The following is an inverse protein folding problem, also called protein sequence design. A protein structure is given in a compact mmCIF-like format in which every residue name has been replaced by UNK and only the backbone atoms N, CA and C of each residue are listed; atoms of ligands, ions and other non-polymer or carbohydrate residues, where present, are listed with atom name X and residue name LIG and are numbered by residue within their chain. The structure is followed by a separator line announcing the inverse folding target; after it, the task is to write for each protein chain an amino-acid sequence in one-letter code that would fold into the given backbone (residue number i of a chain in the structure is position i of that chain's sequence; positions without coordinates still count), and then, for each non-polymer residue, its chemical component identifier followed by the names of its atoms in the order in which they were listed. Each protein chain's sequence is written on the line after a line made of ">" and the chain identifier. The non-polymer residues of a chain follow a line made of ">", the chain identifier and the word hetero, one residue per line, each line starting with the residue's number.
data_IF_131963615842
#
_entry.id   IF_131963615842
#
_cell.length_a   1.000
_cell.length_b   1.000
_cell.length_c   1.000
_cell.angle_alpha   90.00
_cell.angle_beta   90.00
_cell.angle_gamma   90.00
#
_symmetry.space_group_name_H-M   'P 1'
#
loop_
_entity.id
_entity.type
_entity.pdbx_description
1 polymer ?
#
# COMPACT_ATOMS: atom_id res chain seq x y z
N UNK A 1 20.26 13.10 -19.07
CA UNK A 1 20.11 14.37 -18.15
C UNK A 1 20.80 15.62 -19.28
N UNK A 2 22.20 15.13 -19.60
CA UNK A 2 22.44 16.35 -20.77
C UNK A 2 21.38 16.73 -21.93
N UNK A 3 20.62 15.88 -22.43
CA UNK A 3 19.83 16.54 -23.58
C UNK A 3 18.51 16.82 -22.70
N UNK A 4 18.45 17.15 -21.71
CA UNK A 4 16.86 17.53 -20.93
C UNK A 4 17.38 19.37 -20.47
N UNK A 5 16.20 20.01 -20.84
CA UNK A 5 16.74 21.39 -20.05
C UNK A 5 15.93 21.61 -18.90
N UNK A 6 14.94 21.25 -18.44
CA UNK A 6 14.05 21.26 -17.24
C UNK A 6 14.01 19.60 -17.04
N UNK A 7 14.16 19.28 -16.03
CA UNK A 7 13.83 17.55 -15.24
C UNK A 7 12.71 18.33 -13.88
N UNK A 8 11.66 17.60 -14.29
CA UNK A 8 10.79 18.01 -13.16
C UNK A 8 11.01 16.43 -11.93
N UNK A 9 10.77 16.85 -10.75
CA UNK A 9 10.99 15.62 -9.56
C UNK A 9 9.85 15.91 -8.59
N UNK A 10 9.07 15.02 -7.76
CA UNK A 10 8.51 14.88 -6.55
C UNK A 10 9.06 15.09 -6.00
N UNK A 11 9.93 15.09 -4.87
CA UNK A 11 10.38 15.72 -3.62
C UNK A 11 11.86 15.61 -3.85
N UNK A 12 12.41 16.37 -3.05
CA UNK A 12 13.89 16.76 -2.60
C UNK A 12 14.93 15.40 -2.35
N UNK A 13 13.92 14.40 -2.04
CA UNK A 13 14.35 12.89 -1.93
C UNK A 13 15.05 12.53 -3.24
N UNK A 14 14.15 12.96 -4.21
CA UNK A 14 14.56 12.74 -5.62
C UNK A 14 15.58 13.42 -6.24
N UNK A 15 15.30 14.53 -6.01
CA UNK A 15 16.51 15.76 -6.25
C UNK A 15 17.89 15.18 -5.63
N UNK A 16 18.00 15.24 -4.71
CA UNK A 16 19.32 14.48 -4.04
C UNK A 16 19.83 13.29 -4.42
N UNK A 17 18.63 12.05 -4.80
CA UNK A 17 19.25 10.95 -4.89
C UNK A 17 19.94 10.80 -6.52
N UNK A 18 19.88 11.88 -7.38
CA UNK A 18 19.78 11.92 -8.45
C UNK A 18 20.87 13.07 -8.66
N UNK A 19 22.00 14.17 -7.88
CA UNK A 19 22.92 14.53 -8.02
C UNK A 19 24.12 14.00 -7.12
N UNK A 20 23.63 12.84 -6.35
CA UNK A 20 24.56 12.29 -5.51
C UNK A 20 25.64 10.95 -6.75
N UNK A 21 24.82 10.89 -7.69
CA UNK A 21 25.67 10.15 -8.61
C UNK A 21 26.42 10.90 -9.62
N UNK A 22 27.46 11.86 -9.06
CA UNK A 22 28.25 12.54 -9.61
C UNK A 22 28.35 13.87 -10.99
N UNK A 23 27.00 13.74 -11.06
CA UNK A 23 25.88 15.10 -12.11
C UNK A 23 25.72 16.11 -11.58
N UNK A 24 27.07 17.10 -10.63
CA UNK A 24 27.26 18.55 -10.40
C UNK A 24 26.40 19.53 -10.80
N UNK A 25 26.77 19.33 -12.37
CA UNK A 25 26.84 20.06 -13.87
C UNK A 25 25.04 20.07 -14.08
N UNK A 26 24.34 19.25 -13.16
CA UNK A 26 22.96 19.44 -13.74
C UNK A 26 21.70 19.69 -12.42
N UNK A 27 22.46 20.44 -11.22
CA UNK A 27 21.43 20.62 -10.31
C UNK A 27 20.37 21.63 -10.65
N UNK A 28 20.80 22.34 -11.25
CA UNK A 28 20.40 23.58 -12.07
C UNK A 28 19.29 23.38 -12.45
N UNK A 29 19.13 21.98 -13.64
CA UNK A 29 18.40 21.74 -14.32
C UNK A 29 17.47 20.85 -13.65
N UNK A 30 17.26 20.42 -12.73
CA UNK A 30 15.78 20.03 -11.21
C UNK A 30 15.10 20.32 -10.45
N UNK A 31 14.31 20.91 -11.07
CA UNK A 31 13.31 21.00 -10.38
C UNK A 31 12.47 20.30 -9.19
N UNK A 32 11.87 20.98 -8.21
CA UNK A 32 10.93 20.17 -6.99
C UNK A 32 9.38 20.77 -7.49
N UNK A 33 8.93 19.96 -7.75
CA UNK A 33 7.54 20.64 -8.63
C UNK A 33 6.14 19.51 -7.42
N UNK A 34 6.05 18.95 -6.83
CA UNK A 34 5.75 17.87 -6.73
C UNK A 34 5.22 16.42 -7.24
N UNK A 35 3.98 15.82 -6.82
CA UNK A 35 3.98 14.61 -7.33
C UNK A 35 2.83 14.75 -8.18
N UNK A 36 2.96 14.18 -9.44
CA UNK A 36 1.45 14.29 -10.32
C UNK A 36 0.70 13.28 -9.96
N UNK A 37 0.76 12.66 -9.21
CA UNK A 37 -0.29 11.43 -8.17
C UNK A 37 -1.35 12.43 -7.85
N UNK A 38 -0.92 13.51 -6.90
CA UNK A 38 -1.76 14.36 -6.46
C UNK A 38 -2.85 14.89 -7.37
N UNK A 39 -2.33 15.69 -8.70
CA UNK A 39 -3.20 16.68 -9.03
C UNK A 39 -3.99 15.22 -10.10
N UNK A 40 -3.50 14.23 -10.40
CA UNK A 40 -4.35 13.00 -10.62
C UNK A 40 -5.48 12.90 -10.26
N UNK A 41 -5.61 12.96 -8.49
CA UNK A 41 -6.53 12.36 -7.83
C UNK A 41 -8.14 12.71 -8.21
N UNK A 42 -8.72 12.11 -8.48
CA UNK A 42 -10.16 12.48 -8.78
C UNK A 42 -10.93 11.61 -7.56
N UNK A 43 -12.12 12.22 -7.30
CA UNK A 43 -12.99 12.13 -6.52
C UNK A 43 -14.00 11.69 -7.15
N UNK A 44 -14.80 10.69 -7.03
CA UNK A 44 -16.32 10.39 -8.08
C UNK A 44 -17.33 10.43 -6.84
N UNK A 45 -17.06 10.21 -5.56
CA UNK A 45 -18.68 9.92 -4.84
C UNK A 45 -18.27 10.35 -3.33
N UNK A 46 -19.48 10.91 -2.63
CA UNK A 46 -18.87 11.34 -1.29
C UNK A 46 -19.57 10.06 -0.68
N UNK A 47 -18.64 10.16 0.49
CA UNK A 47 -18.67 9.14 1.83
C UNK A 47 -19.50 7.94 2.14
N UNK A 48 -20.89 9.48 2.06
CA UNK A 48 -22.14 8.24 2.60
C UNK A 48 -22.68 7.72 1.54
N UNK A 49 -23.05 8.23 0.04
CA UNK A 49 -22.85 7.17 -0.88
C UNK A 49 -22.28 6.41 -1.68
N UNK A 50 -20.94 5.85 -0.67
CA UNK A 50 -20.30 4.92 -1.41
C UNK A 50 -20.58 3.87 -0.23
N UNK A 51 -20.74 4.24 0.68
CA UNK A 51 -20.70 3.08 2.62
C UNK A 51 -22.23 2.97 2.20
N UNK A 52 -23.33 3.30 1.44
CA UNK A 52 -24.93 3.05 1.08
C UNK A 52 -24.63 1.89 0.37
N UNK A 53 -23.36 1.64 -0.48
CA UNK A 53 -23.95 1.00 -1.63
C UNK A 53 -22.92 -0.31 -1.17
N UNK A 54 -22.72 -0.65 -0.33
CA UNK A 54 -22.02 -1.67 0.34
C UNK A 54 -22.40 -1.77 2.30
N UNK A 55 -23.83 -1.56 2.44
CA UNK A 55 -24.35 -1.45 3.53
C UNK A 55 -23.57 -1.24 4.72
N UNK A 56 -22.28 0.03 5.06
CA UNK A 56 -21.59 0.21 6.04
C UNK A 56 -22.35 1.76 6.58
N UNK A 57 -22.46 1.57 8.01
CA UNK A 57 -23.79 2.30 8.78
C UNK A 57 -22.45 3.25 9.05
N UNK A 58 -23.24 4.57 9.29
CA UNK A 58 -22.31 5.19 9.71
C UNK A 58 -20.99 5.47 10.96
N UNK A 59 -21.50 4.38 12.05
CA UNK A 59 -20.58 4.40 13.02
C UNK A 59 -19.19 2.87 12.67
N UNK A 60 -19.49 2.21 11.81
CA UNK A 60 -19.16 1.37 11.60
C UNK A 60 -17.91 1.85 10.95
N UNK A 61 -16.49 1.43 10.89
CA UNK A 61 -15.30 1.08 10.48
C UNK A 61 -14.64 0.53 8.79
N UNK A 62 -14.96 1.33 7.86
CA UNK A 62 -14.49 0.48 6.43
C UNK A 62 -13.29 0.51 6.46
N UNK A 63 -12.69 -0.90 6.27
CA UNK A 63 -11.51 -1.23 6.72
C UNK A 63 -10.87 -2.04 5.27
N UNK A 64 -9.65 -1.04 4.31
CA UNK A 64 -9.67 -2.39 3.22
C UNK A 64 -8.32 -2.65 3.71
N UNK A 65 -8.29 -3.81 2.33
CA UNK A 65 -7.01 -4.54 2.76
C UNK A 65 -6.11 -4.02 1.55
N UNK A 66 -4.97 -3.78 0.88
CA UNK A 66 -4.52 -4.02 -0.68
C UNK A 66 -3.08 -5.46 -0.51
N UNK A 67 -3.68 -6.44 -0.85
CA UNK A 67 -2.97 -7.27 -1.15
C UNK A 67 -1.73 -6.93 -2.28
N UNK A 68 -1.62 -5.64 -2.82
CA UNK A 68 -0.80 -5.66 -3.69
C UNK A 68 -1.19 -5.84 -5.41
N UNK A 69 -0.41 -5.28 -6.49
CA UNK A 69 -0.94 -5.68 -7.63
C UNK A 69 0.17 -6.35 -8.68
N UNK A 70 1.14 -7.17 -7.69
CA UNK A 70 1.91 -8.25 -8.62
C UNK A 70 1.57 -9.31 -8.15
N UNK A 71 1.71 -10.45 -9.02
CA UNK A 71 1.60 -11.93 -8.77
C UNK A 71 2.03 -12.28 -7.51
N UNK A 72 3.20 -11.95 -6.99
CA UNK A 72 4.19 -12.49 -5.69
C UNK A 72 3.22 -11.62 -4.22
N UNK A 73 3.38 -10.29 -4.82
CA UNK A 73 2.63 -9.57 -3.28
C UNK A 73 1.46 -10.38 -2.90
N UNK A 74 0.01 -10.17 -3.91
CA UNK A 74 -1.08 -11.04 -3.85
C UNK A 74 -0.87 -12.74 -3.40
N UNK A 75 -0.34 -13.51 -3.83
CA UNK A 75 -0.35 -14.60 -3.63
C UNK A 75 0.66 -14.96 -1.89
N UNK A 76 1.86 -14.01 -1.72
CA UNK A 76 1.87 -13.87 -0.24
C UNK A 76 0.89 -12.77 0.79
N UNK A 77 0.45 -12.00 0.58
CA UNK A 77 0.08 -11.03 1.38
C UNK A 77 -1.69 -11.17 1.32
N UNK A 78 -2.36 -11.73 0.43
CA UNK A 78 -3.92 -11.69 0.67
C UNK A 78 -3.71 -13.18 1.71
N UNK A 79 -3.46 -14.04 1.92
CA UNK A 79 -4.16 -15.25 2.80
C UNK A 79 -3.72 -14.66 4.36
N UNK A 80 -2.86 -13.89 4.46
CA UNK A 80 -1.96 -13.47 5.51
C UNK A 80 -3.33 -12.54 6.09
N UNK A 81 -3.58 -11.58 5.37
CA UNK A 81 -4.80 -10.70 5.24
C UNK A 81 -5.88 -11.01 6.04
N UNK A 82 -6.42 -12.12 5.08
CA UNK A 82 -7.84 -13.01 5.44
C UNK A 82 -7.35 -13.42 6.95
N UNK A 83 -6.13 -14.19 7.19
CA UNK A 83 -6.14 -14.57 8.62
C UNK A 83 -6.47 -13.14 10.00
N UNK A 84 -5.91 -12.14 9.51
CA UNK A 84 -5.35 -10.44 10.13
C UNK A 84 -7.06 -10.21 10.25
N UNK A 85 -7.71 -10.42 9.11
CA UNK A 85 -9.31 -9.64 9.03
C UNK A 85 -10.59 -10.89 10.15
N UNK A 86 -9.97 -12.15 9.83
CA UNK A 86 -10.56 -12.74 10.66
C UNK A 86 -10.38 -12.69 12.51
N UNK A 87 -9.45 -12.34 12.76
CA UNK A 87 -8.55 -12.10 14.08
C UNK A 87 -9.70 -10.60 14.80
N UNK A 88 -9.42 -9.84 13.86
CA UNK A 88 -9.80 -8.35 14.39
C UNK A 88 -11.07 -8.27 13.97
N UNK A 89 -12.09 -8.70 13.38
CA UNK A 89 -13.53 -8.72 13.35
C UNK A 89 -14.06 -9.83 14.24
N UNK A 90 -13.29 -11.18 14.84
CA UNK A 90 -14.13 -11.39 16.10
C UNK A 90 -13.83 -10.24 17.16
N UNK A 91 -12.77 -9.53 17.57
CA UNK A 91 -12.29 -8.60 18.46
C UNK A 91 -13.59 -7.66 18.26
N UNK A 92 -13.51 -6.85 16.94
CA UNK A 92 -14.05 -5.13 16.69
C UNK A 92 -15.00 -5.37 15.87
N UNK A 93 -16.38 -5.77 16.40
CA UNK A 93 -17.49 -5.68 15.14
C UNK A 93 -17.76 -5.00 14.39
N UNK A 94 -18.01 -3.82 14.65
CA UNK A 94 -17.73 -2.28 14.20
C UNK A 94 -16.81 -2.38 12.61
N UNK A 95 -15.70 -3.07 12.98
CA UNK A 95 -15.09 -3.23 11.60
C UNK A 95 -15.74 -3.96 10.32
N UNK A 96 -15.66 -3.31 9.24
CA UNK A 96 -16.33 -4.02 8.21
C UNK A 96 -15.02 -3.99 7.37
N UNK A 97 -14.20 -5.33 7.02
CA UNK A 97 -13.30 -5.55 6.11
C UNK A 97 -13.96 -5.72 4.77
N UNK A 98 -12.62 -5.23 3.92
CA UNK A 98 -12.93 -5.33 2.15
C UNK A 98 -11.53 -5.67 1.84
N UNK A 99 -11.49 -6.66 0.77
CA UNK A 99 -10.30 -6.62 -0.30
C UNK A 99 -11.04 -5.45 -1.21
N UNK A 100 -9.42 -4.86 -1.42
CA UNK A 100 -9.29 -3.85 -2.57
C UNK A 100 -8.72 -4.50 -3.12
N UNK A 101 -9.39 -4.82 -4.49
CA UNK A 101 -8.38 -5.52 -5.71
C UNK A 101 -8.33 -4.36 -6.58
N UNK A 102 -6.23 -4.57 -7.01
CA UNK A 102 -6.36 -3.77 -7.93
C UNK A 102 -6.07 -4.35 -9.77
N UNK A 103 -6.48 -3.37 -10.54
CA UNK A 103 -7.11 -3.49 -11.66
C UNK A 103 -6.35 -4.55 -12.57
N UNK A 104 -4.69 -4.80 -12.32
CA UNK A 104 -4.32 -5.82 -12.60
C UNK A 104 -4.03 -7.14 -12.05
N UNK A 105 -4.89 -7.71 -10.87
CA UNK A 105 -5.39 -9.06 -10.33
C UNK A 105 -6.71 -9.91 -10.96
N UNK A 106 -6.45 -10.30 -11.77
CA UNK A 106 -7.56 -11.33 -12.18
C UNK A 106 -7.85 -12.07 -11.22
N UNK A 107 -8.99 -13.25 -11.60
CA UNK A 107 -9.89 -14.08 -10.56
C UNK A 107 -9.08 -15.27 -10.28
N UNK A 108 -8.07 -15.53 -11.34
CA UNK A 108 -7.11 -16.83 -11.42
C UNK A 108 -6.07 -16.84 -10.19
N UNK A 109 -5.67 -15.51 -10.12
CA UNK A 109 -4.39 -15.14 -9.21
C UNK A 109 -5.07 -15.47 -7.79
N UNK A 110 -6.26 -14.64 -7.50
CA UNK A 110 -6.72 -14.89 -6.59
C UNK A 110 -7.45 -16.16 -5.84
N UNK A 111 -8.03 -16.91 -6.60
CA UNK A 111 -7.96 -18.39 -6.74
C UNK A 111 -6.69 -19.43 -6.56
N UNK A 112 -5.78 -19.04 -7.00
CA UNK A 112 -4.53 -19.79 -6.43
C UNK A 112 -3.70 -19.56 -5.82
N UNK A 113 -4.03 -18.05 -5.23
CA UNK A 113 -3.84 -17.90 -3.67
C UNK A 113 -4.47 -18.34 -2.65
N UNK A 114 -5.88 -18.20 -3.03
CA UNK A 114 -6.06 -19.29 -1.37
C UNK A 114 -6.02 -20.64 -1.55
N UNK A 115 -5.78 -21.12 -2.88
CA UNK A 115 -5.59 -22.85 -3.05
C UNK A 115 -4.03 -23.21 -2.00
N UNK A 116 -3.12 -22.20 -2.39
CA UNK A 116 -1.77 -22.51 -2.33
C UNK A 116 -1.24 -21.46 -1.16
N UNK A 117 -1.31 -21.65 -0.45
CA UNK A 117 -1.16 -20.46 1.02
C UNK A 117 0.53 -20.39 1.04
N UNK A 118 1.28 -19.74 1.17
CA UNK A 118 2.40 -19.28 1.86
C UNK A 118 3.21 -20.46 2.75
N UNK A 119 3.48 -21.44 2.48
CA UNK A 119 4.34 -22.40 4.02
C UNK A 119 5.14 -21.54 4.44
N UNK A 120 5.07 -20.16 5.60
CA UNK A 120 6.03 -19.40 5.85
C UNK A 120 6.35 -20.10 7.83
N UNK A 121 7.11 -20.11 8.10
CA UNK A 121 7.14 -20.65 9.78
C UNK A 121 6.89 -19.45 10.19
N UNK A 122 6.97 -18.03 10.36
CA UNK A 122 6.68 -17.10 10.89
C UNK A 122 4.89 -16.56 10.48
N UNK A 123 4.53 -16.61 9.50
CA UNK A 123 3.20 -16.51 9.25
C UNK A 123 2.17 -17.46 9.27
N UNK A 124 1.34 -16.92 9.97
CA UNK A 124 0.10 -17.56 9.84
C UNK A 124 -1.37 -17.01 9.00
N UNK A 125 -1.65 -18.42 7.95
CA UNK A 125 -2.76 -18.20 7.16
C UNK A 125 -3.71 -18.37 7.25
N UNK A 126 -4.71 -17.86 6.11
CA UNK A 126 -6.12 -18.63 5.89
C UNK A 126 -6.13 -18.38 4.48
N UNK A 127 -7.08 -19.50 4.48
CA UNK A 127 -7.84 -20.22 3.53
C UNK A 127 -8.63 -19.64 2.62
N UNK A 128 -9.11 -20.01 1.52
CA UNK A 128 -10.85 -19.58 1.49
C UNK A 128 -11.46 -19.73 -0.38
N UNK A 129 -12.10 -19.71 -0.91
CA UNK A 129 -12.57 -19.73 -2.17
C UNK A 129 -13.08 -18.42 -2.33
N UNK A 130 -12.69 -18.13 -3.64
CA UNK A 130 -13.69 -16.79 -4.45
C UNK A 130 -15.27 -17.19 -5.00
N UNK A 131 -16.24 -16.47 -4.65
CA UNK A 131 -17.56 -16.96 -4.66
C UNK A 131 -18.18 -15.91 -5.16
N UNK A 132 -19.03 -16.29 -6.38
CA UNK A 132 -19.70 -14.85 -6.84
C UNK A 132 -20.44 -14.21 -5.67
N UNK A 133 -21.03 -12.42 -5.39
CA UNK A 133 -21.14 -12.35 -4.26
C UNK A 133 -22.34 -10.82 -4.90
N UNK A 134 -23.78 -10.56 -5.10
CA UNK A 134 -24.21 -9.78 -4.89
C UNK A 134 -25.57 -9.49 -3.67
N UNK A 135 -24.76 -9.41 -2.95
CA UNK A 135 -25.61 -8.81 -1.74
C UNK A 135 -25.91 -6.81 -1.45
N UNK A 136 -24.39 -6.36 -2.26
CA UNK A 136 -24.38 -5.08 -2.42
C UNK A 136 -24.63 -4.73 -3.19
N UNK A 137 -25.65 -3.06 -3.71
CA UNK A 137 -26.12 -2.98 -4.70
C UNK A 137 -25.43 -1.95 -5.45
N UNK A 138 -24.51 -2.18 -5.39
CA UNK A 138 -22.61 -1.84 -5.89
C UNK A 138 -22.40 -2.61 -6.85
N UNK A 139 -22.37 -2.26 -8.13
CA UNK A 139 -21.93 -2.85 -9.46
C UNK A 139 -20.19 -3.08 -9.25
N UNK A 140 -19.58 -2.67 -8.75
CA UNK A 140 -18.07 -2.66 -8.28
C UNK A 140 -17.78 -3.73 -7.29
N UNK A 141 -18.79 -4.39 -7.07
CA UNK A 141 -19.11 -5.61 -5.54
C UNK A 141 -19.31 -7.04 -6.58
N UNK A 142 -18.92 -7.89 -7.37
CA UNK A 142 -19.31 -8.75 -7.87
C UNK A 142 -19.13 -10.30 -6.90
N UNK A 143 -17.94 -9.96 -6.22
CA UNK A 143 -17.08 -11.09 -5.86
C UNK A 143 -16.76 -11.08 -4.51
N UNK A 144 -16.42 -12.12 -3.50
CA UNK A 144 -16.27 -12.73 -2.03
C UNK A 144 -14.96 -13.34 -2.07
N UNK A 145 -14.17 -13.52 -0.71
CA UNK A 145 -13.73 -14.84 -0.88
C UNK A 145 -14.68 -15.36 0.47
N UNK A 146 -14.79 -16.79 0.22
CA UNK A 146 -15.74 -16.96 1.58
C UNK A 146 -14.16 -18.19 2.18
N UNK A 147 -13.94 -17.82 3.31
CA UNK A 147 -12.66 -18.04 4.00
C UNK A 147 -12.86 -19.68 4.65
N UNK A 148 -12.02 -20.07 5.15
CA UNK A 148 -12.29 -21.62 5.69
C UNK A 148 -12.67 -21.42 7.16
N UNK A 149 -12.96 -20.26 7.80
CA UNK A 149 -13.62 -19.80 9.12
C UNK A 149 -15.14 -19.50 8.88
N UNK A 150 -15.39 -19.87 7.09
CA UNK A 150 -16.58 -19.42 6.65
C UNK A 150 -16.89 -18.16 6.73
N UNK A 151 -16.06 -17.19 6.61
CA UNK A 151 -16.16 -15.52 6.61
C UNK A 151 -16.95 -15.16 5.36
N UNK A 152 -17.40 -14.59 5.17
CA UNK A 152 -18.03 -13.59 3.61
C UNK A 152 -16.49 -12.32 3.96
N UNK A 153 -15.65 -11.96 3.02
CA UNK A 153 -15.11 -10.61 2.62
C UNK A 153 -14.92 -10.38 1.23
N UNK A 154 -16.18 -9.31 0.94
CA UNK A 154 -16.32 -8.44 -0.45
C UNK A 154 -15.20 -7.89 -0.59
N UNK A 155 -15.06 -8.36 -1.84
CA UNK A 155 -13.68 -7.89 -2.74
C UNK A 155 -14.09 -6.56 -3.80
N UNK A 156 -13.51 -5.36 -3.43
CA UNK A 156 -13.54 -4.21 -4.21
C UNK A 156 -13.29 -3.73 -5.11
N UNK A 157 -13.86 -3.18 -6.45
CA UNK A 157 -13.29 -3.04 -8.15
C UNK A 157 -13.29 -1.62 -7.99
N UNK A 158 -12.44 -0.93 -9.18
CA UNK A 158 -12.55 0.43 -9.50
C UNK A 158 -11.65 1.06 -8.66
N UNK A 159 -10.74 0.65 -7.25
CA UNK A 159 -9.83 1.54 -6.91
C UNK A 159 -10.38 2.36 -5.75
N UNK A 160 -9.28 2.88 -5.88
CA UNK A 160 -9.07 4.16 -4.25
C UNK A 160 -10.15 5.72 -4.80
N UNK A 161 -10.19 5.36 -6.31
CA UNK A 161 -11.25 6.40 -6.80
C UNK A 161 -12.51 6.82 -6.64
N UNK A 162 -12.84 5.24 -6.59
CA UNK A 162 -14.26 5.38 -6.42
C UNK A 162 -14.62 5.15 -4.50
N UNK A 163 -13.57 3.96 -4.35
CA UNK A 163 -13.69 3.56 -2.57
C UNK A 163 -13.29 5.04 -1.74
N UNK A 164 -12.44 5.02 -2.11
CA UNK A 164 -11.38 6.12 -1.26
C UNK A 164 -12.00 6.63 0.11
N UNK A 165 -13.50 7.75 -0.60
CA UNK A 165 -13.86 8.81 0.52
C UNK A 165 -14.77 7.76 1.42
N UNK A 166 -15.56 6.44 0.67
CA UNK A 166 -15.88 5.32 2.58
C UNK A 166 -14.78 5.02 3.24
N UNK A 167 -13.67 4.69 3.07
CA UNK A 167 -12.43 4.28 3.52
C UNK A 167 -12.40 4.92 4.87
N UNK A 168 -12.23 4.07 6.20
CA UNK A 168 -11.34 4.76 7.53
C UNK A 168 -10.43 4.53 7.71
N UNK A 169 -9.65 3.05 7.41
CA UNK A 169 -8.48 2.36 7.44
C UNK A 169 -8.12 1.97 6.24
N UNK A 170 -6.74 2.16 5.74
CA UNK A 170 -6.03 0.47 4.69
C UNK A 170 -4.86 -0.17 5.48
N UNK A 171 -4.94 -1.18 5.40
CA UNK A 171 -3.55 -1.97 5.57
C UNK A 171 -3.31 -2.95 4.31
N UNK A 172 -1.89 -2.29 3.70
CA UNK A 172 -1.54 -2.24 2.58
C UNK A 172 -0.28 -2.68 2.66
N UNK A 173 0.27 -3.45 1.28
CA UNK A 173 1.97 -3.46 0.72
C UNK A 173 2.38 -2.15 0.40
N UNK A 174 4.10 -1.97 0.47
CA UNK A 174 4.68 -0.69 0.20
C UNK A 174 4.20 -0.38 -1.69
N UNK A 175 3.99 0.54 -2.19
CA UNK A 175 4.18 1.14 -3.39
C UNK A 175 3.14 2.81 -3.37
N UNK A 176 2.86 2.80 -4.66
CA UNK A 176 1.76 3.89 -4.95
C UNK A 176 0.73 3.86 -4.63
N UNK A 177 0.06 3.17 -4.40
CA UNK A 177 -1.16 2.72 -3.28
C UNK A 177 -0.85 3.91 -2.00
N UNK A 178 0.39 3.73 -1.15
CA UNK A 178 0.71 4.29 -0.47
C UNK A 178 0.62 5.89 -0.75
N UNK A 179 0.92 6.72 -1.29
CA UNK A 179 0.82 7.73 -1.82
C UNK A 179 -0.49 8.53 -2.05
N UNK A 180 -1.41 7.43 -2.89
CA UNK A 180 -2.79 7.75 -3.29
C UNK A 180 -3.22 7.43 -1.98
N UNK A 181 -3.25 6.84 -0.86
CA UNK A 181 -3.95 6.82 0.56
C UNK A 181 -3.07 8.12 1.21
N UNK A 182 -2.71 8.74 1.58
CA UNK A 182 -1.52 9.32 2.01
C UNK A 182 -2.33 10.99 1.51
N UNK A 183 -2.65 11.59 0.12
CA UNK A 183 -3.22 12.32 -0.45
C UNK A 183 -4.27 12.41 -0.13
N UNK A 184 -5.21 11.68 -0.28
CA UNK A 184 -6.37 11.04 0.06
C UNK A 184 -6.57 11.06 1.68
N UNK A 185 -5.86 11.55 2.18
CA UNK A 185 -5.66 11.23 4.26
C UNK A 185 -6.66 10.25 4.58
N UNK A 186 -6.12 9.46 3.99
CA UNK A 186 -6.94 8.31 4.46
C UNK A 186 -5.75 7.43 5.31
N UNK A 187 -5.95 7.11 6.70
CA UNK A 187 -4.93 6.15 7.61
C UNK A 187 -4.39 4.92 6.77
N UNK A 188 -3.34 4.34 6.98
CA UNK A 188 -2.94 3.27 6.48
C UNK A 188 -1.87 2.75 7.83
N UNK A 189 -1.78 1.40 7.68
CA UNK A 189 -0.20 0.50 7.95
C UNK A 189 -0.30 -0.01 7.03
N UNK A 190 1.39 0.05 7.17
CA UNK A 190 1.78 -0.61 5.39
C UNK A 190 2.44 -1.79 6.27
N UNK A 191 2.44 -2.74 5.82
CA UNK A 191 3.28 -4.17 6.12
C UNK A 191 4.40 -4.56 5.04
N UNK A 192 5.59 -3.80 4.90
CA UNK A 192 6.68 -4.06 4.24
C UNK A 192 7.09 -5.53 4.33
N UNK A 193 6.42 -6.99 4.43
CA UNK A 193 6.91 -7.61 4.65
C UNK A 193 8.33 -8.41 4.08
N UNK A 194 9.77 -8.86 4.19
CA UNK A 194 10.49 -9.40 3.27
C UNK A 194 10.62 -11.27 4.23
N UNK A 195 9.96 -11.91 4.70
CA UNK A 195 9.57 -12.92 4.68
C UNK A 195 10.37 -13.75 3.81
N UNK A 196 9.95 -13.40 2.95
CA UNK A 196 10.74 -14.57 1.72
C UNK A 196 11.28 -13.57 0.61
N UNK A 197 13.07 -12.74 0.79
CA UNK A 197 13.74 -12.27 -0.10
C UNK A 197 13.81 -12.67 -1.41
N UNK A 198 13.67 -14.25 -1.65
CA UNK A 198 13.94 -15.22 -2.62
C UNK A 198 12.75 -14.96 -3.74
N UNK A 199 11.95 -14.26 -3.07
CA UNK A 199 10.50 -14.10 -4.12
C UNK A 199 10.29 -12.89 -4.84
N UNK A 200 11.25 -11.97 -3.77
CA UNK A 200 11.18 -10.16 -4.11
C UNK A 200 11.66 -10.32 -5.36
N UNK A 201 11.36 -9.63 -6.25
CA UNK A 201 11.75 -9.53 -7.56
C UNK A 201 13.48 -8.45 -7.26
N UNK A 202 14.08 -8.56 -7.01
CA UNK A 202 15.63 -7.89 -7.09
C UNK A 202 16.08 -7.40 -9.00
N UNK A 203 15.94 -6.15 -8.56
CA UNK A 203 16.81 -5.75 -10.53
C UNK A 203 17.83 -5.49 -10.13
N UNK A 204 18.35 -5.64 -11.28
CA UNK A 204 19.91 -5.91 -11.72
C UNK A 204 20.63 -7.20 -11.03
N UNK A 205 22.22 -6.95 -10.67
CA UNK A 205 22.86 -7.93 -10.73
C UNK A 205 22.36 -8.63 -9.32
N UNK A 206 22.07 -8.10 -8.17
CA UNK A 206 21.49 -8.77 -6.94
C UNK A 206 20.21 -10.01 -7.37
N UNK A 207 20.18 -9.94 -8.25
CA UNK A 207 18.93 -11.30 -8.81
C UNK A 207 19.44 -12.16 -8.97
N UNK A 208 21.07 -12.11 -9.54
CA UNK A 208 21.48 -12.93 -9.95
C UNK A 208 22.61 -13.94 -8.76
N UNK A 209 22.37 -13.18 -7.79
CA UNK A 209 22.87 -13.82 -6.63
C UNK A 209 22.04 -14.97 -6.21
N UNK A 210 20.66 -15.16 -6.33
CA UNK A 210 20.08 -16.21 -5.86
C UNK A 210 20.44 -17.55 -6.37
N UNK A 211 21.44 -17.46 -7.66
CA UNK A 211 21.71 -18.73 -8.30
C UNK A 211 22.71 -19.16 -7.97
N UNK A 212 23.71 -18.50 -6.87
CA UNK A 212 25.03 -18.79 -6.55
C UNK A 212 24.82 -20.00 -5.37
N UNK A 213 25.69 -21.04 -4.94
CA UNK A 213 25.59 -21.58 -4.01
C UNK A 213 26.31 -20.81 -2.60
N UNK A 214 25.75 -20.59 -1.46
CA UNK A 214 25.39 -19.36 -0.35
C UNK A 214 24.43 -18.27 -0.70
N UNK A 215 24.19 -17.83 -1.55
CA UNK A 215 23.41 -16.96 -2.41
C UNK A 215 22.57 -16.30 -1.38
N UNK A 216 21.61 -17.22 -0.80
CA UNK A 216 20.68 -17.47 -0.04
C UNK A 216 20.79 -16.09 1.66
N UNK A 217 22.04 -16.75 1.67
CA UNK A 217 22.69 -16.03 3.11
C UNK A 217 23.61 -14.78 2.89
N UNK A 218 23.96 -14.63 1.63
CA UNK A 218 24.71 -12.83 1.20
C UNK A 218 23.17 -12.29 1.20
N UNK A 219 22.10 -12.82 0.56
CA UNK A 219 20.90 -12.18 0.28
C UNK A 219 20.12 -11.58 1.76
N UNK A 220 20.50 -12.74 2.70
CA UNK A 220 20.08 -11.89 3.45
C UNK A 220 20.57 -10.79 4.59
N UNK A 221 22.21 -11.21 4.64
CA UNK A 221 22.70 -10.34 4.77
C UNK A 221 22.41 -8.72 4.48
N UNK A 222 22.30 -8.88 2.98
CA UNK A 222 22.53 -7.61 2.09
C UNK A 222 21.12 -6.56 2.52
N UNK A 223 19.75 -7.67 2.70
CA UNK A 223 18.55 -7.65 3.50
C UNK A 223 18.82 -6.44 4.42
N UNK A 224 19.58 -6.95 5.25
CA UNK A 224 19.33 -6.58 6.77
C UNK A 224 20.48 -5.35 6.49
N UNK A 225 21.54 -5.15 5.75
CA UNK A 225 22.36 -4.15 5.61
C UNK A 225 21.25 -2.88 5.06
N UNK A 226 20.67 -3.45 3.97
CA UNK A 226 19.40 -2.36 3.36
C UNK A 226 18.45 -2.10 4.27
N UNK A 227 18.03 -2.45 5.19
CA UNK A 227 17.02 -2.33 6.52
C UNK A 227 17.51 -1.06 7.11
N UNK A 228 19.30 -1.46 7.17
CA UNK A 228 19.46 -0.55 8.35
C UNK A 228 20.11 1.31 7.95
N UNK A 229 19.95 0.93 6.19
CA UNK A 229 20.24 2.77 5.36
C UNK A 229 19.13 2.30 5.14
N UNK A 230 17.47 2.20 4.70
CA UNK A 230 16.51 2.47 4.49
C UNK A 230 15.65 2.23 5.57
N UNK A 231 15.50 3.21 6.56
CA UNK A 231 14.43 3.47 7.30
C UNK A 231 12.96 3.02 7.20
N UNK A 232 12.58 3.55 6.12
CA UNK A 232 11.03 3.68 5.48
C UNK A 232 10.93 2.91 4.53
N UNK A 233 9.95 1.89 3.99
CA UNK A 233 8.99 1.12 2.51
C UNK A 233 7.87 1.93 2.29
N UNK A 234 7.56 2.49 2.78
CA UNK A 234 6.26 4.12 1.70
C UNK A 234 6.87 4.67 1.36
N UNK A 235 6.29 5.40 0.35
CA UNK A 235 6.60 6.54 -0.52
C UNK A 235 6.78 7.53 0.36
N UNK A 236 5.40 8.03 1.42
CA UNK A 236 5.13 8.87 1.86
C UNK A 236 5.88 9.40 3.04
N UNK A 237 6.81 8.43 4.02
CA UNK A 237 7.80 8.51 4.79
C UNK A 237 8.90 8.45 4.30
N UNK A 238 9.25 7.82 3.24
CA UNK A 238 10.44 8.24 2.70
C UNK A 238 10.54 10.10 1.88
N UNK A 239 9.36 10.30 1.43
CA UNK A 239 9.17 11.53 0.94
C UNK A 239 9.49 12.48 2.03
N UNK A 240 8.87 12.53 3.57
CA UNK A 240 8.54 12.88 4.32
C UNK A 240 10.18 12.85 5.36
N UNK A 241 10.73 11.56 5.14
CA UNK A 241 11.93 12.08 5.99
C UNK A 241 11.70 10.98 7.98
N UNK A 242 10.05 11.22 7.90
CA UNK A 242 9.86 10.79 9.07
C UNK A 242 8.95 9.88 9.25
N UNK A 243 7.86 9.31 10.32
CA UNK A 243 6.92 8.33 10.07
C UNK A 243 5.82 9.04 10.05
N UNK A 244 4.91 9.17 9.03
CA UNK A 244 3.70 9.82 9.03
C UNK A 244 2.88 8.59 8.48
N UNK A 245 3.00 7.79 7.87
CA UNK A 245 2.48 5.98 8.57
C UNK A 245 2.96 5.26 8.89
N UNK A 246 2.22 4.59 9.82
CA UNK A 246 3.04 3.34 10.93
C UNK A 246 3.25 2.16 9.87
N UNK A 247 4.52 1.74 9.99
CA UNK A 247 5.02 0.88 8.85
C UNK A 247 5.11 -0.69 9.60
N UNK A 248 5.41 -1.72 9.37
CA UNK A 248 5.85 -3.01 9.95
C UNK A 248 6.83 -3.49 8.68
N UNK A 249 7.92 -3.16 8.70
CA UNK A 249 9.22 -3.65 7.59
C UNK A 249 10.06 -4.84 8.85
N UNK A 250 10.63 -5.83 7.56
CA UNK A 250 11.02 -7.44 8.26
C UNK A 250 10.94 -8.07 8.43
N UNK A 251 10.80 -9.08 8.94
CA UNK A 251 10.34 -10.32 9.21
C UNK A 251 9.18 -10.41 10.05
N UNK A 252 7.92 -10.70 9.43
CA UNK A 252 6.76 -10.01 10.16
C UNK A 252 6.17 -11.13 10.30
N UNK A 253 5.14 -11.39 11.41
CA UNK A 253 4.65 -12.63 11.86
C UNK A 253 3.03 -11.85 11.72
N UNK A 254 2.05 -13.14 10.78
CA UNK A 254 0.99 -12.61 11.46
C UNK A 254 0.18 -11.87 12.55
N UNK A 255 0.77 -12.38 13.81
CA UNK A 255 0.55 -11.45 14.95
C UNK A 255 0.71 -10.33 15.13
N UNK A 256 2.26 -9.88 14.32
CA UNK A 256 2.76 -8.50 14.32
C UNK A 256 1.95 -7.66 13.71
N UNK A 257 1.29 -8.02 12.60
CA UNK A 257 0.11 -7.16 12.12
C UNK A 257 -1.13 -6.92 12.65
N UNK A 258 -1.48 -7.81 13.56
CA UNK A 258 -3.01 -7.92 14.40
C UNK A 258 -2.68 -7.05 15.19
N UNK A 259 -1.52 -7.39 16.82
CA UNK A 259 -0.84 -5.82 17.41
C UNK A 259 -1.15 -4.60 17.02
N UNK A 260 -0.57 -4.27 16.10
CA UNK A 260 -0.21 -3.31 15.29
C UNK A 260 -1.32 -2.92 15.55
N UNK A 261 -2.44 -3.24 14.47
CA UNK A 261 -3.63 -2.85 13.60
C UNK A 261 -4.61 -2.60 15.11
N UNK A 262 -4.47 -3.61 16.08
CA UNK A 262 -5.43 -3.36 16.88
C UNK A 262 -5.38 -2.06 17.78
N UNK A 263 -3.35 -2.28 17.74
CA UNK A 263 -3.00 -0.38 18.76
C UNK A 263 -3.71 0.81 18.18
N UNK A 264 -3.78 0.31 16.52
CA UNK A 264 -4.58 1.99 15.71
C UNK A 264 -6.01 1.83 15.85
N UNK A 265 -6.61 1.06 16.32
CA UNK A 265 -7.84 0.45 16.36
C UNK A 265 -8.45 1.52 17.53
N UNK A 266 -7.27 0.95 19.05
CA UNK A 266 -8.11 0.78 20.55
C UNK A 266 -7.21 2.60 21.02
N UNK A 267 -5.70 3.00 20.11
CA UNK A 267 -5.36 4.24 21.26
C UNK A 267 -5.21 5.79 20.56
N UNK A 268 -6.43 5.70 20.12
CA UNK A 268 -6.71 7.41 19.27
C UNK A 268 -5.51 7.30 18.08
N UNK A 269 -4.85 6.41 17.97
CA UNK A 269 -3.81 6.79 16.76
C UNK A 269 -4.53 6.96 15.57
N UNK A 270 -5.23 6.28 15.15
CA UNK A 270 -6.27 6.49 14.23
C UNK A 270 -6.08 8.30 13.54
N UNK A 271 -6.38 9.15 14.67
CA UNK A 271 -6.37 10.32 14.62
C UNK A 271 -5.30 10.98 13.93
N UNK A 272 -4.09 10.61 15.17
CA UNK A 272 -2.71 11.37 14.96
C UNK A 272 -2.19 10.94 13.74
N UNK A 273 -3.18 9.45 13.18
CA UNK A 273 -1.83 9.37 11.46
C UNK A 273 -3.06 10.48 10.65
N UNK A 274 -4.47 10.60 11.14
CA UNK A 274 -5.14 11.82 10.22
C UNK A 274 -4.25 13.28 10.36
N UNK A 275 -4.05 13.64 11.58
CA UNK A 275 -3.39 14.56 11.89
C UNK A 275 -1.77 14.32 10.99
N UNK A 276 -1.03 13.75 11.23
CA UNK A 276 0.32 13.63 10.49
C UNK A 276 -0.12 13.56 8.86
N UNK A 277 -1.39 13.16 8.10
CA UNK A 277 -1.60 13.28 6.81
C UNK A 277 -1.98 14.41 6.50
N UNK A 278 -2.64 15.15 7.29
CA UNK A 278 -2.88 16.54 6.98
C UNK A 278 -2.02 17.72 5.95
N UNK A 279 -0.63 17.05 6.51
CA UNK A 279 0.95 17.97 6.23
C UNK A 279 1.56 17.00 5.28
N UNK A 280 0.66 16.22 4.92
CA UNK A 280 1.09 15.59 3.05
C UNK A 280 0.70 15.91 2.34
N UNK A 281 0.59 17.50 2.06
CA UNK A 281 0.26 17.61 0.70
C UNK A 281 1.25 18.90 -0.05
N UNK A 282 0.46 19.61 -1.19
CA UNK A 282 1.49 20.84 -1.59
C UNK A 282 0.34 22.10 -1.47
N UNK A 283 1.26 22.76 -1.37
CA UNK A 283 0.82 24.46 -1.43
C UNK A 283 -0.03 24.62 -2.50
N UNK A 284 0.79 24.76 -3.81
CA UNK A 284 0.41 24.44 -5.03
C UNK A 284 0.47 23.82 -5.93
N UNK A 285 -1.36 23.04 -6.82
CA UNK A 285 -1.18 21.84 -7.61
C UNK A 285 0.51 21.66 -8.72
N UNK A 286 0.79 20.46 -8.13
CA UNK A 286 2.29 20.01 -8.62
C UNK A 286 2.03 19.91 -10.68
N UNK A 287 0.68 20.18 -11.21
CA UNK A 287 0.87 20.41 -12.70
C UNK A 287 0.70 21.83 -12.79
N UNK A 288 0.37 22.49 -11.99
CA UNK A 288 0.50 24.02 -12.34
C UNK A 288 1.68 24.59 -11.95
N UNK A 289 2.50 23.89 -10.83
CA UNK A 289 3.31 24.55 -10.83
C UNK A 289 4.20 24.64 -11.95
N UNK A 290 4.30 22.98 -12.39
CA UNK A 290 5.21 22.51 -13.91
C UNK A 290 4.54 23.47 -15.37
N UNK A 291 3.39 23.80 -14.76
CA UNK A 291 3.50 24.51 -15.99
C UNK A 291 3.55 26.25 -16.13
N UNK A 292 3.99 26.56 -14.69
CA UNK A 292 4.54 28.29 -14.31
C UNK A 292 6.05 27.97 -14.81
N UNK A 293 6.49 27.01 -14.47
CA UNK A 293 7.83 26.69 -14.56
C UNK A 293 8.01 26.78 -16.39
N UNK A 294 7.16 26.32 -16.70
CA UNK A 294 7.73 26.05 -18.43
C UNK A 294 7.69 26.96 -18.85
N UNK A 295 6.42 27.99 -18.47
CA UNK A 295 6.10 28.48 -19.58
C UNK A 295 6.15 30.01 -19.37
N UNK A 296 6.92 29.78 -17.62
CA UNK A 296 7.48 31.92 -16.63
C UNK A 296 6.47 32.68 -16.60
N UNK A 297 4.89 31.64 -16.62
CA UNK A 297 3.97 32.61 -16.31
C UNK A 297 3.42 32.18 -14.49
#
# INVERSE_FOLDING_TARGET
>A
IKRYEKIFVRSEYVKNKSTKKGKKDSSDKIFVTGDLVYSSIKIFADRNRVRSEISVLPDDLMVIFMPGSRDFEVKYMLPVYLKVINVITNEFKTVKPFILRSPYVDNRLIESSLKSAPNIKEVKVETGKLVEFKEFSSTNVNFAIKTSSKRMIPILEGGLEYWGRGVDLAVTVPGTNTVQLAYRGIPALVVAAINKPEIIPIEGFAGLLKWLPGGKMLLKKAVKKYIKNFPFASLPNIYMGKEILPELFGVIKTEDIVERLRKILKENELVDIKNKLMHFSFNNDPADTIISEIFKV
#
